data_IF_577480476395
#
_entry.id   IF_577480476395
#
_cell.length_a   1.000
_cell.length_b   1.000
_cell.length_c   1.000
_cell.angle_alpha   90.00
_cell.angle_beta   90.00
_cell.angle_gamma   90.00
#
_symmetry.space_group_name_H-M   'P 1'
#
loop_
_entity.id
_entity.type
_entity.pdbx_description
1 polymer ?
#
# COMPACT_ATOMS: atom_id res chain seq x y z
N UNK A 1 -21.88 26.41 -10.76
CA UNK A 1 -22.24 25.87 -10.10
C UNK A 1 -20.60 24.13 -10.22
N UNK A 2 -20.54 24.32 -11.59
CA UNK A 2 -19.93 22.88 -12.31
C UNK A 2 -18.65 23.11 -11.85
N UNK A 3 -17.83 24.28 -12.55
CA UNK A 3 -16.72 24.49 -11.61
C UNK A 3 -16.40 24.80 -10.42
N UNK A 4 -17.10 25.11 -9.47
CA UNK A 4 -16.84 25.60 -8.09
C UNK A 4 -17.15 24.05 -7.68
N UNK A 5 -17.40 22.64 -7.58
CA UNK A 5 -17.80 21.81 -7.34
C UNK A 5 -16.30 21.11 -7.98
N UNK A 6 -15.80 21.05 -9.16
CA UNK A 6 -14.30 20.98 -9.74
C UNK A 6 -13.29 20.84 -8.80
N UNK A 7 -13.32 22.49 -9.16
CA UNK A 7 -12.22 23.18 -7.49
C UNK A 7 -12.31 22.49 -5.89
N UNK A 8 -13.53 21.98 -5.57
CA UNK A 8 -13.74 21.74 -4.45
C UNK A 8 -12.82 20.09 -4.84
N UNK A 9 -13.50 19.46 -5.57
CA UNK A 9 -13.11 18.15 -6.10
C UNK A 9 -11.27 18.10 -6.02
N UNK A 10 -10.38 19.22 -6.73
CA UNK A 10 -9.14 19.17 -6.87
C UNK A 10 -8.80 19.86 -5.95
N UNK A 11 -9.12 19.97 -4.77
CA UNK A 11 -8.78 20.67 -3.04
C UNK A 11 -8.61 19.28 -2.20
N UNK A 12 -9.71 18.56 -2.75
CA UNK A 12 -9.81 17.45 -1.52
C UNK A 12 -8.91 16.71 -2.02
N UNK A 13 -8.75 15.88 -3.43
CA UNK A 13 -7.65 15.39 -3.67
C UNK A 13 -6.53 15.43 -3.57
N UNK A 14 -5.99 17.10 -3.86
CA UNK A 14 -4.85 17.43 -3.39
C UNK A 14 -4.69 17.57 -1.68
N UNK A 15 -5.34 17.74 -0.73
CA UNK A 15 -5.06 17.50 0.64
C UNK A 15 -4.93 15.76 0.68
N UNK A 16 -5.50 14.90 0.43
CA UNK A 16 -5.54 13.57 0.46
C UNK A 16 -3.65 13.41 -0.11
N UNK A 17 -3.37 13.68 -1.26
CA UNK A 17 -1.92 13.12 -1.94
C UNK A 17 -1.12 14.43 -0.80
N UNK A 18 -1.43 15.14 -0.70
CA UNK A 18 -0.35 15.47 0.80
C UNK A 18 -0.36 14.72 2.38
N UNK A 19 -1.39 14.95 2.71
CA UNK A 19 -1.97 13.83 3.85
C UNK A 19 -1.06 12.36 3.58
N UNK A 20 -1.82 11.56 2.51
CA UNK A 20 -0.73 10.48 2.04
C UNK A 20 1.42 10.70 1.83
N UNK A 21 1.64 11.17 1.24
CA UNK A 21 2.85 11.56 1.16
C UNK A 21 3.32 12.06 2.49
N UNK A 22 2.54 12.66 3.13
CA UNK A 22 3.47 13.25 4.52
C UNK A 22 3.82 12.25 5.77
N UNK A 23 2.11 11.88 5.88
CA UNK A 23 2.40 10.18 6.51
C UNK A 23 3.37 8.83 5.62
N UNK A 24 3.39 9.08 4.72
CA UNK A 24 4.38 8.08 3.82
C UNK A 24 5.46 8.47 4.46
N UNK A 25 5.98 9.71 4.44
CA UNK A 25 7.51 10.17 4.86
C UNK A 25 7.58 10.07 6.14
N UNK A 26 6.68 9.81 6.70
CA UNK A 26 6.59 9.82 8.57
C UNK A 26 7.24 8.66 8.85
N UNK A 27 6.55 7.52 8.13
CA UNK A 27 6.73 6.29 8.49
C UNK A 27 8.03 5.90 7.87
N UNK A 28 8.41 6.35 6.65
CA UNK A 28 9.83 6.01 6.47
C UNK A 28 11.07 6.72 7.51
N UNK A 29 10.43 7.73 8.30
CA UNK A 29 11.31 8.52 9.22
C UNK A 29 11.30 7.75 10.89
N UNK A 30 10.90 6.20 11.22
CA UNK A 30 11.50 5.47 12.39
C UNK A 30 12.86 5.06 12.01
N UNK A 31 13.54 5.26 13.06
CA UNK A 31 14.86 4.57 13.19
C UNK A 31 14.52 3.16 13.85
N UNK A 32 15.45 2.51 12.40
CA UNK A 32 15.77 0.95 13.34
C UNK A 32 17.23 1.16 13.88
N UNK A 33 17.24 0.80 15.29
CA UNK A 33 18.01 1.02 16.12
C UNK A 33 19.22 -0.27 16.48
N UNK A 34 20.51 -0.61 16.35
CA UNK A 34 21.81 -1.72 15.95
C UNK A 34 20.97 -2.87 15.51
N UNK A 35 22.45 -3.55 14.63
CA UNK A 35 22.69 -4.64 13.60
C UNK A 35 23.82 -5.12 14.61
N UNK A 36 24.17 -4.71 15.55
CA UNK A 36 25.28 -5.29 16.22
C UNK A 36 24.70 -5.25 17.97
N UNK A 37 24.93 -6.68 18.17
CA UNK A 37 24.26 -7.28 19.56
C UNK A 37 25.39 -8.23 20.48
N UNK A 38 25.98 -7.37 21.34
CA UNK A 38 27.45 -7.74 22.16
C UNK A 38 26.96 -8.00 23.79
N UNK A 39 28.12 -9.07 24.15
CA UNK A 39 27.29 -9.80 25.25
C UNK A 39 28.59 -10.38 25.99
N UNK A 40 28.73 -10.30 27.53
CA UNK A 40 29.56 -10.73 28.57
C UNK A 40 29.29 -12.01 29.14
N UNK A 41 30.52 -12.48 29.79
CA UNK A 41 30.02 -13.48 30.81
C UNK A 41 29.33 -12.85 32.04
N UNK A 42 29.01 -12.29 32.00
CA UNK A 42 28.63 -11.33 33.43
C UNK A 42 27.51 -10.97 33.09
N UNK A 43 26.83 -11.15 31.87
CA UNK A 43 25.28 -10.47 31.13
C UNK A 43 25.38 -9.17 30.79
N UNK A 44 26.34 -9.02 31.08
CA UNK A 44 26.76 -7.38 30.19
C UNK A 44 26.21 -7.67 28.92
N UNK A 45 25.09 -6.52 28.25
CA UNK A 45 24.80 -6.32 26.99
C UNK A 45 24.50 -5.17 26.17
N UNK A 46 25.11 -4.99 25.48
CA UNK A 46 25.61 -3.68 24.57
C UNK A 46 24.89 -3.73 22.85
N UNK A 47 23.67 -3.03 22.56
CA UNK A 47 23.48 -2.67 21.14
C UNK A 47 23.74 -1.63 20.70
N UNK A 48 24.69 -1.63 19.35
CA UNK A 48 25.52 -0.67 18.73
C UNK A 48 25.08 -0.91 17.28
N UNK A 49 24.59 0.48 16.31
CA UNK A 49 24.53 0.52 15.54
C UNK A 49 25.93 0.76 14.38
N UNK A 50 25.78 0.12 13.20
CA UNK A 50 26.51 -0.03 12.32
C UNK A 50 26.09 0.03 10.66
N UNK A 51 26.53 -0.10 9.85
CA UNK A 51 26.51 -0.31 8.71
C UNK A 51 27.20 -1.47 7.60
N UNK A 52 26.52 -2.29 7.18
CA UNK A 52 27.30 -3.26 6.40
C UNK A 52 28.00 -2.48 4.98
N UNK A 53 29.52 -3.35 4.58
CA UNK A 53 30.11 -2.93 3.38
C UNK A 53 29.01 -3.78 1.97
N UNK A 54 29.71 -2.80 1.71
CA UNK A 54 28.75 -3.22 0.08
C UNK A 54 29.90 -4.00 -0.88
N UNK A 55 30.15 -4.59 -0.39
CA UNK A 55 30.77 -5.88 -0.42
C UNK A 55 31.40 -7.00 0.42
N UNK A 56 32.14 -7.75 -0.15
CA UNK A 56 32.20 -9.29 1.00
C UNK A 56 30.75 -9.89 0.73
N UNK A 57 30.31 -11.07 1.39
CA UNK A 57 29.58 -12.28 1.57
C UNK A 57 28.37 -11.41 2.60
N UNK A 58 27.07 -11.51 2.51
CA UNK A 58 25.99 -11.34 3.13
C UNK A 58 26.03 -12.20 4.55
N UNK A 59 25.70 -11.48 5.57
CA UNK A 59 25.69 -11.58 6.89
C UNK A 59 24.51 -13.12 6.84
N UNK A 60 24.92 -14.25 7.83
CA UNK A 60 23.85 -15.36 7.96
C UNK A 60 22.40 -15.18 8.36
N UNK A 61 21.39 -15.64 7.71
CA UNK A 61 19.71 -15.27 8.59
C UNK A 61 19.88 -15.32 9.93
N UNK A 62 20.78 -16.20 10.90
CA UNK A 62 20.61 -16.10 11.84
C UNK A 62 21.94 -15.47 12.84
N UNK A 63 22.42 -14.46 12.08
CA UNK A 63 23.60 -13.78 12.58
C UNK A 63 24.86 -14.38 12.66
N UNK A 64 26.23 -13.83 12.81
CA UNK A 64 27.13 -14.45 12.85
C UNK A 64 27.52 -14.00 14.00
N UNK A 65 27.48 -14.52 14.85
CA UNK A 65 28.31 -14.78 16.56
C UNK A 65 29.70 -15.14 16.15
N UNK A 66 30.52 -14.44 17.14
CA UNK A 66 31.68 -14.81 16.99
C UNK A 66 32.48 -13.75 18.22
N UNK A 67 33.70 -14.26 18.42
CA UNK A 67 34.82 -13.31 19.65
C UNK A 67 35.81 -12.20 18.90
N UNK A 68 35.53 -10.98 19.59
CA UNK A 68 35.77 -10.00 19.48
C UNK A 68 37.55 -9.49 19.72
N UNK A 69 38.43 -9.56 18.61
CA UNK A 69 39.91 -8.90 19.24
C UNK A 69 40.29 -7.78 18.23
N UNK A 70 40.75 -7.02 18.65
CA UNK A 70 41.57 -5.74 18.08
C UNK A 70 42.59 -6.00 17.09
N UNK A 71 42.80 -5.67 15.54
CA UNK A 71 43.87 -5.70 14.60
C UNK A 71 45.40 -5.27 15.10
N UNK A 72 46.19 -6.29 14.74
CA UNK A 72 47.90 -5.60 15.09
C UNK A 72 48.15 -6.25 13.76
N UNK A 73 48.92 -4.91 12.94
CA UNK A 73 48.57 -3.76 12.91
C UNK A 73 46.93 -3.41 13.26
N UNK A 74 46.53 -2.52 13.98
CA UNK A 74 45.36 -1.75 14.21
C UNK A 74 44.36 -1.41 12.95
N UNK A 75 45.27 -1.16 12.08
CA UNK A 75 44.99 -0.07 10.59
C UNK A 75 44.72 -1.08 9.40
N UNK A 76 45.40 -2.59 9.67
CA UNK A 76 45.41 -4.09 9.04
C UNK A 76 45.10 -3.53 7.60
N UNK A 77 46.57 -2.63 7.28
CA UNK A 77 46.98 -2.39 5.98
C UNK A 77 47.86 -3.25 5.66
N UNK A 78 48.85 -4.10 6.26
CA UNK A 78 49.64 -5.01 6.63
C UNK A 78 48.96 -5.90 6.71
N UNK A 79 49.81 -7.25 6.35
CA UNK A 79 49.00 -8.77 6.69
C UNK A 79 48.98 -8.40 8.56
N UNK A 80 47.83 -9.23 9.42
CA UNK A 80 47.94 -9.38 10.09
C UNK A 80 47.55 -10.19 11.57
N UNK A 81 48.23 -10.42 12.02
CA UNK A 81 47.78 -10.96 13.71
C UNK A 81 46.92 -11.86 13.32
N UNK A 82 46.72 -13.72 13.47
CA UNK A 82 46.06 -14.37 13.05
C UNK A 82 45.13 -14.49 14.34
N UNK A 83 43.86 -15.44 14.06
CA UNK A 83 43.00 -15.64 15.61
C UNK A 83 43.98 -16.31 16.14
N UNK A 84 43.83 -16.32 17.74
CA UNK A 84 44.35 -17.20 18.88
C UNK A 84 43.62 -18.76 18.17
N UNK A 85 44.62 -19.49 18.24
CA UNK A 85 44.50 -21.23 17.66
C UNK A 85 43.98 -21.65 19.03
N UNK A 86 42.85 -22.16 19.77
CA UNK A 86 42.48 -23.11 20.33
C UNK A 86 41.78 -24.35 19.83
N UNK A 87 42.48 -25.55 20.47
CA UNK A 87 41.84 -26.98 19.69
C UNK A 87 40.69 -27.42 19.85
N UNK A 88 39.70 -26.77 21.20
CA UNK A 88 38.22 -27.48 21.21
C UNK A 88 37.59 -26.15 20.93
N UNK A 89 37.87 -24.95 20.41
CA UNK A 89 36.94 -23.63 20.49
C UNK A 89 36.06 -23.56 18.81
N UNK A 90 35.19 -24.08 18.60
CA UNK A 90 34.41 -23.85 17.62
C UNK A 90 33.95 -22.69 17.24
N UNK A 91 34.32 -21.32 17.93
CA UNK A 91 34.23 -20.05 17.95
C UNK A 91 34.54 -19.59 16.21
N UNK A 92 33.58 -18.76 15.80
CA UNK A 92 33.75 -17.41 14.89
C UNK A 92 34.96 -16.79 15.46
N UNK A 93 35.76 -16.06 14.97
CA UNK A 93 36.70 -15.03 15.03
C UNK A 93 36.76 -13.32 14.60
N UNK A 94 36.26 -12.54 15.30
CA UNK A 94 35.93 -11.09 14.22
C UNK A 94 37.01 -10.07 14.67
N UNK A 95 36.95 -9.70 13.91
CA UNK A 95 38.44 -8.47 13.37
C UNK A 95 38.21 -7.14 14.18
N UNK A 96 38.11 -5.92 15.01
CA UNK A 96 38.22 -4.68 14.94
C UNK A 96 39.37 -4.03 14.42
N UNK A 97 39.03 -3.14 13.45
CA UNK A 97 40.42 -2.48 12.43
C UNK A 97 39.96 -1.08 12.60
N UNK A 98 40.85 -0.45 12.39
CA UNK A 98 41.36 1.08 13.00
C UNK A 98 40.63 1.69 11.52
N UNK A 99 40.09 2.57 11.14
CA UNK A 99 39.86 3.52 10.14
C UNK A 99 41.30 4.07 9.85
N UNK A 100 41.29 4.56 8.57
CA UNK A 100 42.90 5.68 7.92
C UNK A 100 43.83 4.60 7.42
N UNK A 101 45.00 5.18 6.64
CA UNK A 101 46.42 4.03 6.02
C UNK A 101 45.80 3.87 4.62
N UNK A 102 44.60 3.25 4.81
CA UNK A 102 44.00 2.07 3.41
C UNK A 102 43.02 2.01 3.17
N UNK A 103 42.59 1.47 1.91
CA UNK A 103 40.83 1.71 1.76
C UNK A 103 40.51 0.30 2.40
N UNK A 104 39.33 0.52 2.49
CA UNK A 104 38.20 -0.27 3.09
C UNK A 104 38.57 -1.90 2.75
N UNK A 105 38.38 -2.19 1.61
CA UNK A 105 38.93 -3.92 1.07
C UNK A 105 40.30 -3.95 1.27
N UNK A 106 40.96 -3.45 1.56
CA UNK A 106 42.65 -3.96 1.85
C UNK A 106 42.18 -4.75 3.11
N UNK A 107 41.59 -3.48 4.24
CA UNK A 107 41.66 -3.92 5.48
C UNK A 107 41.11 -5.55 5.40
N UNK A 108 39.67 -5.27 5.04
CA UNK A 108 39.40 -6.55 4.73
C UNK A 108 39.75 -8.21 4.47
N UNK A 109 40.28 -7.76 3.30
CA UNK A 109 41.04 -9.27 2.89
C UNK A 109 42.35 -9.53 3.80
N UNK A 110 42.94 -8.50 4.22
CA UNK A 110 44.28 -8.62 5.39
C UNK A 110 43.51 -9.25 6.24
N UNK A 111 42.42 -9.21 6.78
CA UNK A 111 41.37 -9.72 7.88
C UNK A 111 41.23 -11.15 7.45
N UNK A 112 40.56 -11.35 6.50
CA UNK A 112 40.14 -13.01 5.64
C UNK A 112 41.82 -13.72 5.49
N UNK A 113 42.81 -13.11 4.93
CA UNK A 113 43.92 -13.61 5.00
C UNK A 113 45.16 -14.58 6.14
N UNK A 114 43.87 -13.51 6.93
CA UNK A 114 44.61 -13.94 8.31
C UNK A 114 44.02 -14.73 8.85
N UNK A 115 42.68 -14.94 8.55
CA UNK A 115 42.01 -16.50 9.16
C UNK A 115 40.23 -15.87 9.55
N UNK A 116 40.08 -14.47 9.77
CA UNK A 116 39.05 -14.10 10.71
C UNK A 116 37.64 -14.36 9.72
N UNK A 117 36.01 -14.39 10.25
CA UNK A 117 35.61 -15.15 9.75
C UNK A 117 34.38 -13.57 9.56
N UNK A 118 35.33 -12.00 9.99
CA UNK A 118 34.12 -10.88 9.77
C UNK A 118 34.84 -10.04 10.41
N UNK A 119 35.21 -8.59 9.49
CA UNK A 119 35.68 -7.72 10.00
C UNK A 119 34.63 -6.45 10.09
N UNK A 120 34.88 -5.86 11.75
CA UNK A 120 34.45 -4.55 11.61
C UNK A 120 35.13 -3.58 11.79
N UNK A 121 34.88 -2.52 10.62
CA UNK A 121 36.06 -1.30 11.00
C UNK A 121 35.57 -0.35 11.23
N UNK A 122 35.95 0.41 12.29
CA UNK A 122 35.55 1.71 12.93
C UNK A 122 36.19 2.65 12.34
N UNK A 123 35.41 3.58 12.74
CA UNK A 123 35.60 5.07 12.52
C UNK A 123 36.65 5.69 13.21
N UNK A 124 36.92 7.26 13.08
CA UNK A 124 38.14 7.51 14.14
C UNK A 124 38.27 9.54 14.24
N UNK A 125 38.44 9.86 15.13
CA UNK A 125 37.47 11.30 15.07
C UNK A 125 36.25 11.69 14.64
N UNK A 126 35.29 10.76 15.01
CA UNK A 126 34.16 10.94 14.39
C UNK A 126 33.18 9.76 14.64
N UNK A 127 32.20 9.87 14.68
CA UNK A 127 30.76 8.88 14.89
C UNK A 127 29.70 8.53 14.23
N UNK A 128 29.67 9.34 12.52
CA UNK A 128 29.17 8.92 11.37
C UNK A 128 30.02 7.94 10.70
N UNK A 129 28.15 7.11 10.72
CA UNK A 129 28.28 5.82 9.84
C UNK A 129 28.57 5.72 8.52
N UNK A 130 29.57 5.29 7.91
CA UNK A 130 30.18 5.85 6.46
C UNK A 130 30.38 4.48 5.63
N UNK A 131 29.61 4.25 4.39
CA UNK A 131 29.52 3.12 2.94
C UNK A 131 30.92 2.89 2.74
N UNK A 132 31.27 1.66 3.42
CA UNK A 132 32.14 1.01 2.80
C UNK A 132 32.03 0.74 1.78
N UNK A 133 33.17 0.94 0.68
CA UNK A 133 33.27 0.65 -1.05
C UNK A 133 34.50 0.20 -1.70
N UNK A 134 34.34 -0.19 -2.62
CA UNK A 134 35.91 0.11 -3.48
C UNK A 134 35.43 -0.05 -4.74
N UNK A 135 36.04 0.89 -5.69
CA UNK A 135 36.21 0.50 -7.14
C UNK A 135 37.18 -0.54 -7.54
N UNK A 136 38.12 -1.14 -7.02
CA UNK A 136 38.82 -2.30 -7.72
C UNK A 136 37.97 -3.77 -7.27
N UNK A 137 37.32 -3.91 -8.68
CA UNK A 137 36.69 -5.24 -9.19
C UNK A 137 37.68 -6.50 -8.85
N UNK A 138 38.99 -6.69 -8.87
CA UNK A 138 39.61 -7.98 -8.48
C UNK A 138 39.83 -7.98 -7.37
N UNK A 139 39.98 -6.83 -6.53
CA UNK A 139 40.02 -7.04 -4.78
C UNK A 139 38.78 -7.77 -4.89
N UNK A 140 37.74 -6.88 -5.19
CA UNK A 140 36.32 -7.15 -4.61
C UNK A 140 35.97 -8.20 -4.87
N UNK A 141 36.22 -9.23 -5.94
CA UNK A 141 35.68 -10.63 -5.86
C UNK A 141 37.10 -11.78 -4.81
N UNK A 142 37.75 -11.43 -4.27
CA UNK A 142 38.72 -12.22 -3.35
C UNK A 142 38.08 -12.08 -2.04
N UNK A 143 37.28 -10.98 -1.63
CA UNK A 143 36.47 -10.93 -0.23
C UNK A 143 35.31 -11.58 -0.23
N UNK A 144 35.80 -12.30 0.72
CA UNK A 144 34.64 -13.82 0.84
C UNK A 144 33.64 -13.64 2.36
N UNK A 145 34.40 -12.44 3.24
CA UNK A 145 33.70 -12.64 4.63
C UNK A 145 32.99 -11.05 4.84
N UNK A 146 31.48 -11.11 5.07
CA UNK A 146 31.12 -9.91 5.90
C UNK A 146 32.19 -9.06 6.64
N UNK A 147 31.51 -7.86 6.30
CA UNK A 147 32.45 -6.80 7.02
C UNK A 147 31.10 -5.68 6.73
N UNK A 148 30.92 -4.48 8.53
CA UNK A 148 30.46 -3.74 8.95
C UNK A 148 31.10 -2.59 9.11
N UNK A 149 30.70 -1.23 9.50
CA UNK A 149 31.36 -0.35 9.78
C UNK A 149 30.13 0.46 10.91
N UNK A 150 31.57 0.67 11.68
CA UNK A 150 30.74 1.05 13.50
C UNK A 150 31.52 2.76 13.43
N UNK A 151 30.44 3.71 14.40
CA UNK A 151 31.43 4.85 14.95
C UNK A 151 32.43 4.73 15.79
N UNK A 152 33.34 5.56 16.35
CA UNK A 152 34.51 5.45 17.27
C UNK A 152 33.45 5.24 18.89
N UNK A 153 32.24 5.84 19.27
CA UNK A 153 31.89 5.40 20.71
C UNK A 153 31.53 4.28 20.70
N UNK A 154 30.98 3.38 19.72
CA UNK A 154 30.77 2.36 19.73
C UNK A 154 32.07 1.12 19.21
N UNK A 155 33.10 1.50 18.88
CA UNK A 155 34.54 0.46 19.04
C UNK A 155 35.44 1.02 20.24
N UNK A 156 34.99 2.10 20.98
CA UNK A 156 35.84 1.96 22.08
C UNK A 156 34.87 1.44 23.19
N UNK A 157 33.47 0.97 23.10
CA UNK A 157 32.97 0.96 23.82
C UNK A 157 32.73 -0.72 23.76
N UNK A 158 33.46 -1.30 22.63
CA UNK A 158 33.22 -2.81 22.04
C UNK A 158 34.77 -2.96 22.36
N UNK A 159 35.73 -2.26 22.50
CA UNK A 159 37.06 -2.39 22.94
C UNK A 159 37.10 -2.59 25.07
N UNK A 160 36.47 -1.35 25.17
CA UNK A 160 36.26 -1.44 26.77
C UNK A 160 35.53 -2.58 27.68
N UNK A 161 34.57 -3.00 26.82
CA UNK A 161 33.61 -4.45 27.59
C UNK A 161 34.06 -5.42 26.94
N UNK A 162 33.59 -5.66 25.47
CA UNK A 162 32.62 -6.81 24.84
C UNK A 162 34.12 -7.93 24.03
N UNK A 163 35.37 -7.48 24.63
CA UNK A 163 36.76 -8.03 23.84
C UNK A 163 37.05 -9.54 24.37
N UNK A 164 37.39 -10.28 23.38
CA UNK A 164 37.97 -12.12 23.91
C UNK A 164 38.31 -12.07 24.78
N UNK A 165 39.28 -11.29 25.35
CA UNK A 165 40.19 -11.07 26.96
C UNK A 165 39.02 -11.26 28.30
N UNK A 166 38.20 -10.33 27.54
CA UNK A 166 36.98 -10.39 28.45
C UNK A 166 36.35 -10.74 28.71
N UNK A 167 36.43 -12.12 27.74
CA UNK A 167 35.06 -12.82 27.50
C UNK A 167 34.05 -12.68 26.43
N UNK A 168 33.92 -11.24 26.29
CA UNK A 168 33.22 -11.00 25.34
C UNK A 168 33.05 -11.21 24.19
N UNK A 169 31.66 -11.48 23.30
CA UNK A 169 31.58 -11.87 21.91
C UNK A 169 30.32 -11.23 21.35
N UNK A 170 30.55 -10.75 20.02
CA UNK A 170 29.62 -10.05 19.31
C UNK A 170 28.94 -10.87 18.46
N UNK A 171 27.75 -10.77 17.71
CA UNK A 171 26.59 -10.99 17.20
C UNK A 171 26.15 -9.92 16.15
N UNK A 172 26.77 -10.12 15.10
CA UNK A 172 26.58 -9.36 13.93
C UNK A 172 25.10 -10.29 13.44
N UNK A 173 23.83 -9.17 13.67
CA UNK A 173 22.20 -9.53 12.60
C UNK A 173 22.56 -9.18 11.35
N UNK A 174 21.81 -9.60 10.68
CA UNK A 174 21.69 -9.22 8.81
C UNK A 174 20.27 -8.00 8.90
N UNK A 175 21.24 -6.83 8.77
CA UNK A 175 19.95 -5.95 8.19
C UNK A 175 18.80 -6.60 7.56
N UNK A 176 17.61 -6.73 8.20
CA UNK A 176 16.23 -7.49 7.40
C UNK A 176 15.51 -6.21 6.99
N UNK A 177 15.94 -5.34 6.65
CA UNK A 177 15.10 -4.72 5.71
C UNK A 177 13.90 -4.87 4.60
N UNK A 178 13.30 -5.96 5.16
CA UNK A 178 12.32 -5.87 4.63
C UNK A 178 10.98 -5.82 6.27
N UNK A 179 10.53 -4.87 6.52
CA UNK A 179 10.19 -4.42 7.50
C UNK A 179 8.51 -4.49 6.99
N UNK A 180 7.75 -5.78 6.99
CA UNK A 180 6.93 -6.53 6.70
C UNK A 180 5.63 -5.58 7.63
N UNK A 181 6.15 -5.53 9.36
CA UNK A 181 4.80 -4.74 10.25
C UNK A 181 4.81 -2.95 9.70
N UNK A 182 6.33 -2.29 9.32
CA UNK A 182 6.05 -0.81 8.93
C UNK A 182 5.33 -0.94 7.39
N UNK A 183 5.01 -1.83 6.65
CA UNK A 183 3.99 -1.93 5.33
C UNK A 183 2.69 -2.09 5.99
N UNK A 184 2.81 -3.77 6.90
CA UNK A 184 0.92 -3.83 7.22
C UNK A 184 0.13 -2.74 7.74
N UNK A 185 1.23 -1.89 8.58
CA UNK A 185 0.36 -0.57 9.43
C UNK A 185 -0.24 0.50 8.62
N UNK A 186 0.68 0.93 7.70
CA UNK A 186 -0.27 1.98 6.73
C UNK A 186 -0.98 1.36 5.62
N UNK A 187 -0.68 -0.27 5.38
CA UNK A 187 -2.08 -1.40 4.19
C UNK A 187 -2.97 -1.43 5.23
N UNK A 188 -3.21 -1.48 6.27
CA UNK A 188 -4.25 -1.45 7.64
C UNK A 188 -5.01 -0.05 7.53
N UNK A 189 -4.16 0.90 7.84
CA UNK A 189 -4.82 2.39 7.82
C UNK A 189 -5.65 2.54 6.72
N UNK A 190 -4.79 2.14 5.55
CA UNK A 190 -5.38 2.63 4.17
C UNK A 190 -6.94 2.22 3.74
N UNK A 191 -7.22 0.45 4.10
CA UNK A 191 -8.39 -0.39 4.06
C UNK A 191 -9.04 0.73 4.94
N UNK A 192 -8.94 0.11 6.56
CA UNK A 192 -9.82 0.96 7.44
C UNK A 192 -10.52 2.55 7.09
N UNK A 193 -9.40 3.20 6.32
CA UNK A 193 -9.89 4.57 5.54
C UNK A 193 -11.03 4.25 4.62
N UNK A 194 -10.62 3.01 3.32
CA UNK A 194 -11.62 2.90 2.61
C UNK A 194 -12.95 2.34 3.02
N UNK A 195 -12.94 1.51 4.38
CA UNK A 195 -14.40 1.20 4.76
C UNK A 195 -15.04 2.07 5.25
N UNK A 196 -14.58 3.40 6.02
CA UNK A 196 -14.98 4.08 6.69
C UNK A 196 -15.85 5.08 5.56
N UNK A 197 -14.97 5.54 4.63
CA UNK A 197 -15.70 6.35 3.49
C UNK A 197 -16.61 5.52 3.13
N UNK A 198 -16.66 4.46 2.59
CA UNK A 198 -18.13 3.46 2.39
C UNK A 198 -19.05 3.40 3.13
N UNK A 199 -18.93 2.80 4.70
CA UNK A 199 -19.94 3.29 5.47
C UNK A 199 -20.38 4.82 5.51
N UNK A 200 -19.56 5.94 5.64
CA UNK A 200 -19.97 7.02 5.49
C UNK A 200 -21.20 7.81 4.16
N UNK A 201 -20.60 6.92 3.29
CA UNK A 201 -21.57 7.01 1.89
C UNK A 201 -22.80 6.32 1.74
N UNK A 202 -22.81 5.17 2.88
CA UNK A 202 -23.87 4.13 2.57
C UNK A 202 -24.88 4.42 3.83
N UNK A 203 -24.41 4.92 4.59
CA UNK A 203 -25.26 6.06 5.77
C UNK A 203 -25.77 7.57 5.01
N UNK A 204 -24.89 8.57 4.09
CA UNK A 204 -25.65 9.31 3.71
C UNK A 204 -26.50 8.78 2.22
N UNK A 205 -26.23 8.13 1.53
CA UNK A 205 -26.97 7.84 0.76
C UNK A 205 -28.84 7.00 1.46
N UNK A 206 -28.38 6.12 2.40
CA UNK A 206 -29.83 6.32 3.08
C UNK A 206 -30.21 6.88 3.81
N UNK A 207 -29.77 8.04 4.22
CA UNK A 207 -30.54 9.28 4.77
C UNK A 207 -31.01 9.68 3.71
N UNK A 208 -30.48 10.01 2.22
CA UNK A 208 -30.95 10.75 1.12
C UNK A 208 -32.10 10.21 0.62
N UNK A 209 -32.10 8.42 0.63
CA UNK A 209 -33.38 8.17 -0.09
C UNK A 209 -34.08 7.91 1.24
N UNK A 210 -34.05 7.55 2.49
CA UNK A 210 -35.29 8.12 3.35
C UNK A 210 -35.91 9.69 3.30
N UNK A 211 -35.05 10.58 2.98
CA UNK A 211 -35.42 11.75 3.06
C UNK A 211 -36.01 12.25 1.29
N UNK A 212 -35.69 11.38 0.08
CA UNK A 212 -36.65 11.73 -0.97
C UNK A 212 -38.06 10.76 -0.34
N UNK A 213 -37.92 9.86 0.26
CA UNK A 213 -39.45 8.47 0.52
C UNK A 213 -39.97 9.39 1.44
N UNK A 214 -39.64 10.67 2.20
CA UNK A 214 -40.32 11.49 2.88
C UNK A 214 -41.19 12.61 2.31
N UNK A 215 -39.88 13.48 1.29
CA UNK A 215 -40.36 14.47 0.60
C UNK A 215 -42.10 14.51 -1.09
N UNK A 216 -41.82 13.08 -1.24
CA UNK A 216 -42.81 12.81 -1.93
C UNK A 216 -44.43 12.58 -1.46
N UNK A 217 -44.68 12.57 -0.21
CA UNK A 217 -46.03 11.99 0.12
C UNK A 217 -47.02 13.52 0.71
N UNK A 218 -48.19 13.48 0.02
CA UNK A 218 -48.68 15.03 0.24
C UNK A 218 -49.33 14.63 1.97
N UNK A 219 -49.10 15.89 2.78
CA UNK A 219 -49.72 15.96 4.16
C UNK A 219 -51.25 15.69 4.21
N UNK A 220 -52.30 14.78 4.38
CA UNK A 220 -53.47 14.69 4.37
C UNK A 220 -54.10 16.71 4.78
N UNK A 221 -53.27 17.50 5.35
CA UNK A 221 -54.20 19.04 5.71
C UNK A 221 -54.16 19.54 4.32
N UNK A 222 -53.12 19.56 3.19
CA UNK A 222 -53.08 19.96 2.28
C UNK A 222 -54.06 19.14 1.45
N UNK A 223 -54.38 17.93 1.15
CA UNK A 223 -55.26 16.99 0.28
C UNK A 223 -56.78 17.63 0.92
N UNK A 224 -57.01 17.95 2.21
CA UNK A 224 -58.51 18.61 2.77
C UNK A 224 -58.63 19.53 1.50
N UNK A 225 -57.60 20.71 1.02
CA UNK A 225 -58.47 21.88 1.06
C UNK A 225 -58.76 21.50 -0.69
N UNK A 226 -58.30 20.70 -1.37
CA UNK A 226 -58.46 20.88 -3.17
C UNK A 226 -60.29 20.72 -3.05
N UNK A 227 -60.43 20.61 -3.78
CA UNK A 227 -62.20 21.05 -4.10
C UNK A 227 -62.34 19.94 -4.40
N UNK A 228 -64.01 19.54 -3.98
CA UNK A 228 -64.74 18.14 -3.93
C UNK A 228 -65.94 19.34 -4.84
N UNK A 229 -66.45 18.59 -5.74
CA UNK A 229 -67.63 18.19 -6.82
C UNK A 229 -68.41 17.28 -6.12
N UNK A 230 -69.14 17.30 -6.31
CA UNK A 230 -70.20 16.37 -6.23
C UNK A 230 -71.33 16.09 -7.79
N UNK A 231 -70.82 14.82 -8.35
CA UNK A 231 -71.56 14.36 -9.76
C UNK A 231 -72.78 14.67 -9.85
N UNK A 232 -73.05 15.34 -11.15
CA UNK A 232 -74.45 15.37 -11.21
C UNK A 232 -74.30 15.15 -13.06
N UNK A 233 -75.89 14.23 -13.05
CA UNK A 233 -75.71 13.91 -14.47
C UNK A 233 -75.75 14.52 -15.52
N UNK A 234 -74.46 15.06 -16.15
CA UNK A 234 -74.34 16.59 -17.36
C UNK A 234 -73.37 17.36 -16.73
N UNK A 235 -72.52 17.04 -16.17
CA UNK A 235 -71.36 17.40 -15.62
C UNK A 235 -70.40 17.29 -16.48
N UNK A 236 -69.53 17.74 -17.18
CA UNK A 236 -68.18 17.88 -17.97
C UNK A 236 -66.98 16.66 -17.62
N UNK A 237 -67.49 15.84 -16.76
CA UNK A 237 -66.77 14.42 -16.79
C UNK A 237 -67.50 13.01 -16.53
N UNK A 238 -67.02 12.11 -17.06
CA UNK A 238 -68.13 11.04 -17.62
C UNK A 238 -67.23 9.73 -17.03
N UNK A 239 -65.78 9.92 -17.05
CA UNK A 239 -65.55 8.40 -16.24
C UNK A 239 -64.04 8.71 -15.38
N UNK A 240 -63.58 7.73 -14.40
CA UNK A 240 -62.58 7.91 -13.27
C UNK A 240 -61.34 7.51 -13.63
N UNK A 241 -60.25 7.96 -14.27
CA UNK A 241 -59.16 7.42 -15.04
C UNK A 241 -57.98 7.21 -13.75
N UNK A 242 -58.73 6.44 -12.82
CA UNK A 242 -57.94 5.49 -11.78
C UNK A 242 -58.53 4.23 -11.86
N UNK A 243 -59.82 4.08 -11.70
CA UNK A 243 -60.52 2.66 -11.90
C UNK A 243 -61.06 2.28 -13.06
N UNK A 244 -61.52 3.38 -14.06
CA UNK A 244 -62.01 3.46 -15.18
C UNK A 244 -64.07 3.63 -15.20
N UNK A 245 -64.49 3.47 -13.85
CA UNK A 245 -65.79 3.68 -13.71
C UNK A 245 -66.12 4.58 -14.42
N UNK A 246 -67.15 4.90 -14.78
CA UNK A 246 -68.40 5.70 -15.17
C UNK A 246 -68.72 6.65 -13.81
N UNK A 247 -69.33 7.78 -13.97
CA UNK A 247 -69.63 8.71 -12.96
C UNK A 247 -71.50 8.46 -12.47
N UNK A 248 -71.34 8.10 -11.11
CA UNK A 248 -73.17 8.45 -10.82
C UNK A 248 -73.33 9.59 -9.58
N UNK A 249 -74.71 9.83 -10.09
CA UNK A 249 -75.25 10.82 -9.56
C UNK A 249 -75.34 10.98 -7.86
N UNK A 250 -74.70 12.28 -7.42
CA UNK A 250 -74.21 12.17 -6.44
C UNK A 250 -72.39 11.66 -5.89
N UNK A 251 -71.58 11.35 -6.56
CA UNK A 251 -70.46 10.91 -6.48
C UNK A 251 -69.36 12.37 -6.29
N UNK A 252 -68.47 11.34 -5.15
CA UNK A 252 -67.55 12.64 -4.43
C UNK A 252 -66.54 12.83 -5.39
N UNK A 253 -65.85 13.89 -6.73
CA UNK A 253 -65.37 13.84 -7.12
C UNK A 253 -63.97 14.83 -6.64
N UNK A 254 -62.67 14.57 -6.80
CA UNK A 254 -62.11 15.50 -6.39
C UNK A 254 -61.42 16.31 -7.28
N UNK A 255 -61.38 17.28 -7.42
CA UNK A 255 -60.92 17.96 -8.85
C UNK A 255 -59.28 18.66 -8.44
N UNK A 256 -58.56 18.43 -9.05
CA UNK A 256 -57.04 18.72 -9.49
C UNK A 256 -57.14 20.32 -9.60
N UNK A 257 -55.81 21.28 -9.04
CA UNK A 257 -56.03 22.77 -9.73
C UNK A 257 -55.58 22.71 -11.34
N UNK A 258 -55.15 20.99 -12.11
CA UNK A 258 -55.33 21.47 -13.36
C UNK A 258 -56.52 20.66 -14.29
N UNK A 259 -57.73 21.24 -13.79
CA UNK A 259 -59.16 20.63 -13.74
C UNK A 259 -59.48 19.14 -14.15
N UNK A 260 -58.41 18.18 -13.82
CA UNK A 260 -58.54 16.66 -13.89
C UNK A 260 -59.57 16.48 -12.46
N UNK A 261 -60.54 15.34 -12.71
CA UNK A 261 -61.46 14.85 -11.81
C UNK A 261 -61.40 13.98 -11.51
N UNK A 262 -61.21 12.83 -10.09
CA UNK A 262 -61.34 11.57 -9.72
C UNK A 262 -62.22 11.49 -8.70
N UNK A 263 -62.79 10.11 -8.88
CA UNK A 263 -63.09 9.97 -7.01
C UNK A 263 -62.50 10.37 -5.93
N UNK A 264 -62.71 10.88 -5.30
CA UNK A 264 -61.89 11.19 -4.16
C UNK A 264 -61.13 9.86 -3.27
N UNK A 265 -62.49 8.80 -3.44
CA UNK A 265 -61.72 7.61 -3.13
C UNK A 265 -60.39 7.16 -3.45
N UNK A 266 -60.17 7.63 -4.66
CA UNK A 266 -59.24 6.80 -5.74
C UNK A 266 -57.76 7.69 -5.71
N UNK A 267 -57.97 8.90 -5.58
CA UNK A 267 -57.05 9.69 -6.24
C UNK A 267 -56.33 10.59 -4.90
N UNK A 268 -57.23 9.95 -3.78
CA UNK A 268 -56.44 10.52 -2.15
C UNK A 268 -55.41 9.82 -1.66
N UNK A 269 -55.66 8.03 -1.93
CA UNK A 269 -54.25 7.23 -2.02
C UNK A 269 -52.90 7.38 -2.82
N UNK A 270 -53.27 8.14 -4.04
CA UNK A 270 -52.15 8.49 -5.08
C UNK A 270 -51.11 9.15 -4.35
N UNK A 271 -52.36 10.47 -3.98
CA UNK A 271 -51.86 11.94 -3.27
C UNK A 271 -50.53 11.71 -2.32
N UNK A 272 -51.26 10.43 -1.32
CA UNK A 272 -50.93 10.80 -0.15
C UNK A 272 -49.50 9.40 0.11
N UNK A 273 -50.11 8.28 -0.82
CA UNK A 273 -48.91 7.66 -0.56
C UNK A 273 -47.57 7.65 -1.87
N UNK A 274 -47.73 7.75 -3.27
CA UNK A 274 -47.60 7.73 -4.30
C UNK A 274 -46.69 8.72 -4.53
N UNK A 275 -47.26 9.66 -5.28
CA UNK A 275 -46.60 11.31 -6.01
C UNK A 275 -47.48 12.46 -5.93
N UNK A 276 -46.79 13.65 -5.34
CA UNK A 276 -47.96 14.99 -5.67
C UNK A 276 -48.09 15.03 -6.95
N UNK A 277 -48.46 14.57 -7.41
CA UNK A 277 -48.56 15.01 -9.12
C UNK A 277 -50.31 14.19 -9.48
N UNK A 278 -50.77 14.74 -10.43
CA UNK A 278 -51.84 14.47 -11.38
C UNK A 278 -51.46 13.10 -12.39
N UNK A 279 -52.40 12.02 -12.22
CA UNK A 279 -52.07 10.93 -12.63
C UNK A 279 -52.03 11.12 -14.51
N UNK A 280 -52.76 11.65 -14.83
CA UNK A 280 -52.93 11.86 -16.34
C UNK A 280 -52.08 12.70 -16.77
N UNK A 281 -51.87 14.07 -16.17
CA UNK A 281 -50.97 15.80 -17.11
C UNK A 281 -49.87 15.41 -16.29
N UNK A 282 -49.56 14.60 -15.15
CA UNK A 282 -48.62 14.96 -14.41
C UNK A 282 -47.68 15.81 -13.37
N UNK A 283 -49.03 17.23 -13.98
CA UNK A 283 -48.84 18.63 -13.18
C UNK A 283 -48.60 18.17 -11.25
N UNK A 284 -47.95 19.25 -11.08
CA UNK A 284 -47.75 19.03 -8.85
C UNK A 284 -49.30 19.98 -8.91
N UNK A 285 -49.93 19.05 -7.83
CA UNK A 285 -51.44 19.50 -7.08
C UNK A 285 -51.24 20.71 -6.23
N UNK A 286 -49.72 21.20 -5.85
CA UNK A 286 -49.94 22.32 -5.07
C UNK A 286 -48.62 22.90 -5.63
N UNK A 287 -49.04 24.48 -5.87
CA UNK A 287 -48.02 25.72 -6.09
C UNK A 287 -46.34 25.78 -5.10
N UNK A 288 -45.36 25.36 -5.48
CA UNK A 288 -44.37 26.22 -4.59
C UNK A 288 -45.05 27.65 -3.88
N UNK A 289 -45.61 27.71 -3.23
CA UNK A 289 -45.82 28.95 -2.37
C UNK A 289 -45.79 28.93 -0.74
N UNK A 290 -44.57 28.93 -0.02
CA UNK A 290 -44.26 29.06 1.38
C UNK A 290 -43.94 27.55 2.26
N UNK A 291 -43.44 26.95 1.47
CA UNK A 291 -42.23 26.56 2.75
C UNK A 291 -40.86 26.96 2.23
N UNK A 292 -40.54 27.57 3.24
CA UNK A 292 -38.79 28.07 3.22
C UNK A 292 -37.76 27.25 3.86
N UNK A 293 -37.80 25.63 3.18
CA UNK A 293 -36.31 24.85 3.66
C UNK A 293 -35.50 25.02 2.36
N UNK A 294 -34.78 25.95 2.09
CA UNK A 294 -33.47 25.40 1.21
C UNK A 294 -33.31 24.74 0.04
N UNK A 295 -33.92 25.54 -1.17
CA UNK A 295 -33.42 24.84 -2.33
C UNK A 295 -32.29 24.89 -2.87
N UNK A 296 -31.39 23.80 -2.65
CA UNK A 296 -30.20 23.74 -3.73
C UNK A 296 -30.13 22.09 -4.57
N UNK A 297 -30.80 22.80 -5.43
CA UNK A 297 -31.24 21.80 -6.59
C UNK A 297 -30.27 21.57 -8.12
N UNK A 298 -29.57 20.55 -7.54
CA UNK A 298 -28.53 20.26 -8.33
C UNK A 298 -28.44 18.70 -8.67
N UNK A 299 -29.93 18.33 -8.89
CA UNK A 299 -29.90 16.43 -9.28
C UNK A 299 -30.86 16.43 -10.47
N UNK A 300 -29.58 16.66 -12.05
CA UNK A 300 -30.48 16.35 -12.85
C UNK A 300 -31.06 15.24 -13.44
N UNK A 301 -32.25 15.62 -14.12
CA UNK A 301 -33.05 14.24 -14.24
C UNK A 301 -32.63 13.58 -15.76
N UNK A 302 -32.02 12.31 -15.58
CA UNK A 302 -31.75 11.73 -16.75
C UNK A 302 -32.77 10.97 -17.15
N UNK A 303 -33.08 10.76 -18.22
CA UNK A 303 -34.51 10.72 -19.22
C UNK A 303 -33.88 8.56 -19.56
N UNK A 304 -34.69 8.13 -18.59
CA UNK A 304 -35.14 6.78 -18.68
C UNK A 304 -36.01 6.20 -19.81
N UNK A 305 -34.91 6.21 -21.01
CA UNK A 305 -35.81 5.82 -22.88
C UNK A 305 -35.74 4.60 -22.55
N UNK A 306 -36.97 3.49 -23.10
CA UNK A 306 -37.62 2.45 -22.85
C UNK A 306 -36.32 1.63 -23.60
N UNK A 307 -35.67 0.54 -23.61
CA UNK A 307 -35.55 -0.32 -24.69
C UNK A 307 -36.92 -0.81 -25.54
N UNK A 308 -36.66 -0.96 -27.03
CA UNK A 308 -37.49 -1.20 -27.56
C UNK A 308 -36.65 -1.72 -29.27
N UNK A 309 -36.18 -2.79 -29.61
CA UNK A 309 -35.53 -3.58 -30.51
C UNK A 309 -36.30 -2.69 -32.28
N UNK A 310 -35.56 -2.45 -33.04
CA UNK A 310 -35.75 -3.61 -34.11
C UNK A 310 -34.13 -3.69 -35.13
N UNK A 311 -34.15 -4.13 -35.96
CA UNK A 311 -33.20 -5.44 -36.96
C UNK A 311 -33.48 -4.58 -38.09
N UNK A 312 -32.18 -4.59 -38.87
CA UNK A 312 -31.79 -3.91 -40.42
C UNK A 312 -32.36 -3.03 -41.30
N UNK A 313 -31.91 -2.07 -41.72
CA UNK A 313 -31.56 -2.15 -43.29
C UNK A 313 -30.63 -1.20 -43.66
N UNK A 314 -29.94 -1.59 -44.63
CA UNK A 314 -28.84 -0.23 -45.01
C UNK A 314 -29.35 0.66 -46.29
N UNK A 315 -28.30 1.69 -46.57
CA UNK A 315 -28.13 2.50 -48.07
C UNK A 315 -29.56 3.35 -48.06
N UNK A 316 -29.31 4.71 -48.43
CA UNK A 316 -27.90 5.21 -49.16
C UNK A 316 -27.61 6.92 -49.49
N UNK A 317 -26.78 7.41 -49.49
CA UNK A 317 -26.12 8.70 -50.10
C UNK A 317 -26.74 9.92 -49.17
N UNK A 318 -25.55 11.29 -49.20
CA UNK A 318 -24.44 10.96 -50.31
C UNK A 318 -24.11 12.66 -49.89
N UNK A 319 -23.17 12.99 -49.90
CA UNK A 319 -22.21 14.55 -50.11
C UNK A 319 -21.41 14.25 -48.20
N UNK A 320 -20.42 14.71 -48.29
CA UNK A 320 -19.14 15.09 -48.87
C UNK A 320 -18.89 16.41 -49.05
N UNK A 321 -17.58 16.24 -48.44
CA UNK A 321 -16.43 17.72 -48.79
C UNK A 321 -15.04 17.23 -48.24
N UNK A 322 -14.21 17.68 -50.02
CA UNK A 322 -12.65 16.98 -49.07
C UNK A 322 -11.35 18.12 -49.88
N UNK A 323 -10.91 18.81 -49.22
CA UNK A 323 -9.94 19.67 -49.65
C UNK A 323 -8.71 19.76 -48.38
N UNK A 324 -7.40 19.65 -48.96
CA UNK A 324 -6.81 19.76 -49.77
C UNK A 324 -5.09 20.45 -49.83
N UNK A 325 -4.43 19.50 -49.70
CA UNK A 325 -3.22 20.10 -49.18
C UNK A 325 -2.19 20.85 -50.57
N UNK A 326 -1.81 21.98 -49.82
CA UNK A 326 -0.42 22.41 -50.20
C UNK A 326 0.66 23.11 -49.34
N UNK A 327 1.61 23.26 -49.64
CA UNK A 327 3.11 23.56 -48.88
C UNK A 327 3.96 24.68 -49.42
N UNK A 328 4.62 24.66 -48.48
CA UNK A 328 5.88 25.51 -48.82
C UNK A 328 6.14 27.28 -48.19
N UNK A 329 7.07 27.83 -47.86
CA UNK A 329 8.51 27.30 -48.05
C UNK A 329 9.36 28.97 -47.96
N UNK A 330 10.63 28.13 -47.19
CA UNK A 330 11.62 29.04 -46.88
C UNK A 330 12.27 29.04 -45.44
N UNK A 331 13.15 29.14 -45.40
CA UNK A 331 14.92 29.29 -45.86
C UNK A 331 15.63 28.79 -44.42
N UNK A 332 16.53 27.78 -45.23
CA UNK A 332 17.98 27.88 -44.98
C UNK A 332 19.05 28.34 -44.02
N UNK A 333 20.13 28.04 -43.48
CA UNK A 333 20.90 26.69 -43.72
C UNK A 333 21.95 25.84 -42.76
N UNK A 334 23.07 25.06 -43.09
CA UNK A 334 23.19 23.90 -41.85
C UNK A 334 25.01 24.21 -41.33
N UNK A 335 24.97 22.39 -40.74
CA UNK A 335 26.28 21.81 -41.05
C UNK A 335 26.48 20.82 -39.67
N UNK A 336 27.02 19.97 -39.60
CA UNK A 336 27.03 19.02 -40.67
C UNK A 336 27.03 17.34 -40.24
N UNK A 337 27.45 16.50 -41.12
CA UNK A 337 27.56 14.70 -41.20
C UNK A 337 27.88 14.49 -39.75
N UNK A 338 27.83 12.92 -39.64
CA UNK A 338 27.32 12.19 -40.12
C UNK A 338 27.18 10.55 -38.73
N UNK A 339 27.23 9.25 -38.96
CA UNK A 339 26.80 8.39 -40.08
C UNK A 339 25.98 7.46 -39.35
N UNK A 340 25.81 6.29 -39.94
CA UNK A 340 24.68 5.18 -39.40
C UNK A 340 25.93 3.45 -39.23
N UNK A 341 25.56 2.87 -38.62
CA UNK A 341 25.80 0.97 -38.54
C UNK A 341 24.56 0.15 -38.81
N UNK A 342 24.34 -0.79 -39.58
CA UNK A 342 23.77 -2.02 -39.62
C UNK A 342 24.26 -2.84 -38.44
N UNK A 343 23.03 -4.06 -37.89
CA UNK A 343 21.63 -4.54 -37.89
C UNK A 343 21.57 -5.76 -36.71
N UNK A 344 20.21 -6.36 -36.52
CA UNK A 344 19.88 -6.95 -36.04
C UNK A 344 20.01 -7.53 -34.49
N UNK A 345 19.28 -7.71 -33.88
CA UNK A 345 18.76 -8.67 -32.48
C UNK A 345 18.65 -10.33 -33.03
N UNK A 346 19.18 -11.34 -32.55
CA UNK A 346 18.58 -12.65 -32.47
C UNK A 346 17.64 -13.16 -31.33
N UNK A 347 17.20 -14.11 -31.90
CA UNK A 347 15.49 -14.89 -30.54
C UNK A 347 16.80 -16.03 -30.39
N UNK A 348 16.24 -16.32 -28.91
CA UNK A 348 16.25 -17.76 -28.10
C UNK A 348 15.45 -18.10 -27.43
N UNK A 349 14.70 -19.26 -27.51
CA UNK A 349 13.66 -19.56 -27.18
C UNK A 349 13.60 -20.18 -25.82
N UNK A 350 13.54 -20.47 -24.48
CA UNK A 350 13.64 -21.19 -23.33
C UNK A 350 12.61 -22.46 -23.67
N UNK A 351 13.75 -23.78 -23.51
CA UNK A 351 12.88 -25.38 -23.63
C UNK A 351 12.13 -25.32 -22.44
N UNK A 352 11.16 -25.85 -22.20
CA UNK A 352 10.14 -26.12 -20.78
C UNK A 352 11.02 -27.68 -19.78
N UNK A 353 11.46 -27.94 -18.82
CA UNK A 353 11.92 -29.18 -18.73
C UNK A 353 11.42 -29.13 -17.01
N UNK A 354 10.43 -29.69 -16.99
CA UNK A 354 9.49 -30.26 -15.88
C UNK A 354 10.50 -31.64 -15.33
N UNK A 355 10.43 -31.38 -14.42
CA UNK A 355 11.45 -32.37 -13.18
C UNK A 355 10.13 -32.94 -11.98
N UNK A 356 9.70 -34.27 -12.04
CA UNK A 356 8.92 -35.01 -11.14
C UNK A 356 9.63 -35.15 -10.10
N UNK A 357 9.08 -35.02 -8.87
CA UNK A 357 10.15 -34.79 -7.76
C UNK A 357 9.15 -35.72 -6.74
N UNK A 358 9.94 -36.85 -6.38
CA UNK A 358 8.90 -38.36 -6.13
C UNK A 358 8.94 -38.16 -4.24
N UNK A 359 8.13 -38.00 -3.30
CA UNK A 359 8.30 -37.43 -2.22
C UNK A 359 8.24 -38.70 -1.07
N UNK A 360 9.88 -39.32 -0.78
CA UNK A 360 9.82 -40.24 0.08
C UNK A 360 9.63 -39.74 1.55
N UNK A 361 9.01 -40.29 1.99
CA UNK A 361 7.89 -40.03 3.47
C UNK A 361 8.70 -40.73 4.26
N UNK A 362 9.88 -40.12 5.31
CA UNK A 362 11.08 -40.81 6.17
C UNK A 362 9.60 -40.59 7.60
N UNK A 363 9.59 -41.75 8.48
CA UNK A 363 8.66 -41.40 9.37
C UNK A 363 9.30 -41.72 10.46
N UNK A 364 9.60 -40.52 11.44
CA UNK A 364 10.26 -40.42 12.98
C UNK A 364 9.91 -41.19 13.84
N UNK A 365 10.60 -42.12 14.40
CA UNK A 365 10.03 -42.72 15.82
C UNK A 365 10.41 -41.98 17.10
N UNK A 366 9.51 -42.09 17.72
CA UNK A 366 9.90 -41.25 18.87
C UNK A 366 10.70 -42.48 20.58
N UNK A 367 12.17 -41.64 20.83
CA UNK A 367 12.72 -42.24 21.39
C UNK A 367 12.03 -42.87 22.97
N UNK A 368 12.41 -44.31 23.19
CA UNK A 368 12.22 -44.60 24.23
C UNK A 368 13.03 -44.05 25.80
N UNK A 369 11.78 -44.02 26.82
CA UNK A 369 12.28 -43.34 27.90
C UNK A 369 13.61 -45.22 28.67
N UNK A 370 14.53 -44.32 28.95
CA UNK A 370 15.39 -45.51 29.49
C UNK A 370 16.16 -44.57 30.44
N UNK A 371 15.84 -45.83 31.56
CA UNK A 371 16.45 -45.19 32.73
C UNK A 371 18.36 -45.84 33.06
N UNK A 372 18.78 -45.30 33.08
CA UNK A 372 20.37 -45.61 33.69
C UNK A 372 20.11 -45.53 35.35
N UNK A 373 21.13 -46.38 35.50
CA UNK A 373 20.81 -47.17 37.23
C UNK A 373 22.55 -47.00 37.44
N UNK A 374 22.52 -45.77 38.49
CA UNK A 374 24.18 -45.90 38.68
C UNK A 374 25.15 -46.98 39.62
N UNK A 375 26.85 -47.20 38.74
CA UNK A 375 27.60 -48.08 39.48
C UNK A 375 28.69 -47.57 40.15
N UNK A 376 29.28 -48.12 41.08
CA UNK A 376 29.98 -47.34 41.91
C UNK A 376 31.26 -48.17 41.65
N UNK A 377 32.23 -48.13 41.25
CA UNK A 377 33.27 -49.01 41.70
C UNK A 377 34.61 -48.18 41.43
N UNK A 378 35.22 -48.87 42.78
CA UNK A 378 36.27 -47.96 43.54
C UNK A 378 37.43 -48.63 44.13
N UNK A 379 38.70 -48.62 42.65
CA UNK A 379 40.00 -49.36 42.65
C UNK A 379 40.63 -49.00 40.98
N UNK A 380 42.26 -48.28 41.08
CA UNK A 380 42.69 -48.14 41.93
C UNK A 380 43.50 -47.02 42.06
N UNK A 381 43.48 -46.20 42.77
CA UNK A 381 45.42 -46.63 43.52
C UNK A 381 46.70 -46.54 43.01
N UNK A 382 47.01 -45.04 42.92
CA UNK A 382 48.57 -45.09 43.01
C UNK A 382 49.44 -45.59 41.74
N UNK A 383 49.75 -44.91 40.30
CA UNK A 383 51.44 -44.50 40.27
C UNK A 383 51.66 -42.74 39.89
#
# INVERSE_FOLDING_TARGET
MLLSLGMLMLSATQIYTIFTVQLFAFLNLLPVEADISAYTFDNKTGNFDDLPARFGYRLPSDGLKGFLIGARPENACEPIDPPPIRDNLTGAFIVLIKRFDCNFDIKVLNAQKAGYKSAIVHNVDSDDLISMGSNDLDILKQIDIPSVFVSEETANSLKEDYTYDKGGHVVLMPDFSLPLEYYLIPFLITVGICLILIVVFMITKFVQDRHRARRSRLRKDQLKKLPIHKYKKGDVYDVCAICLDEYEDGDKLRVLPCSHAYHSKCVDPWLTKTKKTCPVCKQKVVPSAGDSDSEDDSGTEENEVSESTPLLRSLASASGHGFGTTSGASRSEPDQESSEYEDTSDDSEEEDVTVETETVVVQLQEPHNGVIEYDLDATDLVR
#
